data_IF_594530441515
#
_entry.id   IF_594530441515
#
_cell.length_a   1.000
_cell.length_b   1.000
_cell.length_c   1.000
_cell.angle_alpha   90.00
_cell.angle_beta   90.00
_cell.angle_gamma   90.00
#
_symmetry.space_group_name_H-M   'P 1'
#
loop_
_entity.id
_entity.type
_entity.pdbx_description
1 polymer ?
#
# COMPACT_ATOMS: atom_id res chain seq x y z
N UNK A 1 -49.37 -40.28 -62.78
CA UNK A 1 -49.09 -41.78 -63.15
C UNK A 1 -47.67 -42.31 -62.89
N UNK A 2 -47.22 -42.52 -61.81
CA UNK A 2 -45.91 -43.49 -61.49
C UNK A 2 -45.20 -43.99 -62.40
N UNK A 3 -43.95 -43.81 -62.02
CA UNK A 3 -42.96 -44.73 -62.40
C UNK A 3 -41.43 -44.22 -61.51
N UNK A 4 -40.48 -45.16 -61.22
CA UNK A 4 -39.54 -44.80 -60.88
C UNK A 4 -38.48 -45.73 -61.90
N UNK A 5 -37.50 -44.67 -61.67
CA UNK A 5 -36.06 -45.21 -61.66
C UNK A 5 -34.50 -44.31 -61.80
N UNK A 6 -33.41 -44.56 -60.51
CA UNK A 6 -32.22 -44.08 -61.13
C UNK A 6 -31.13 -45.05 -61.93
N UNK A 7 -30.64 -44.38 -62.25
CA UNK A 7 -28.82 -44.51 -61.83
C UNK A 7 -27.80 -43.78 -62.22
N UNK A 8 -26.70 -43.62 -61.07
CA UNK A 8 -25.30 -42.77 -61.34
C UNK A 8 -24.41 -43.78 -61.46
N UNK A 9 -23.28 -43.38 -62.18
CA UNK A 9 -22.07 -42.62 -61.58
C UNK A 9 -21.03 -41.80 -62.83
N UNK A 10 -20.33 -40.82 -61.96
CA UNK A 10 -18.71 -40.93 -62.56
C UNK A 10 -18.57 -39.57 -63.40
N UNK A 11 -18.09 -39.15 -63.78
CA UNK A 11 -16.10 -38.62 -62.82
C UNK A 11 -16.18 -37.16 -63.57
N UNK A 12 -15.78 -36.05 -62.88
CA UNK A 12 -16.05 -34.57 -63.43
C UNK A 12 -14.53 -34.14 -62.89
N UNK A 13 -13.36 -34.41 -63.27
CA UNK A 13 -12.19 -33.62 -63.23
C UNK A 13 -11.78 -32.94 -64.41
N UNK A 14 -11.53 -31.64 -64.44
CA UNK A 14 -11.11 -31.09 -65.60
C UNK A 14 -10.71 -29.91 -64.80
N UNK A 15 -9.18 -30.02 -65.18
CA UNK A 15 -7.96 -28.54 -64.88
C UNK A 15 -6.90 -28.47 -65.46
N UNK A 16 -6.49 -27.08 -65.86
CA UNK A 16 -5.67 -26.95 -66.42
C UNK A 16 -6.02 -25.94 -68.09
N UNK A 17 -5.58 -24.61 -68.24
CA UNK A 17 -5.13 -23.85 -67.42
C UNK A 17 -5.06 -22.15 -68.60
N UNK A 18 -5.36 -21.33 -67.57
CA UNK A 18 -5.80 -19.93 -68.99
C UNK A 18 -4.96 -18.91 -68.08
N UNK A 19 -3.94 -18.58 -69.47
CA UNK A 19 -2.71 -17.61 -68.76
C UNK A 19 -3.41 -16.18 -68.12
N UNK A 20 -2.13 -15.96 -67.00
CA UNK A 20 -2.15 -14.67 -66.28
C UNK A 20 -1.76 -13.43 -67.43
N UNK A 21 -2.43 -12.23 -67.10
CA UNK A 21 -1.87 -11.24 -66.91
C UNK A 21 -2.47 -9.90 -65.84
N UNK A 22 -1.65 -9.59 -64.91
CA UNK A 22 -1.43 -9.01 -63.78
C UNK A 22 -2.15 -7.60 -63.25
N UNK A 23 -3.11 -7.78 -62.62
CA UNK A 23 -3.49 -6.43 -61.74
C UNK A 23 -2.61 -6.43 -60.56
N UNK A 24 -2.13 -5.43 -59.98
CA UNK A 24 -1.70 -5.37 -58.37
C UNK A 24 -2.32 -4.83 -57.87
N UNK A 25 -2.79 -5.47 -56.83
CA UNK A 25 -3.87 -4.69 -55.59
C UNK A 25 -2.46 -3.95 -54.81
N UNK A 26 -3.10 -3.08 -53.89
CA UNK A 26 -2.58 -2.46 -52.87
C UNK A 26 -2.42 -2.96 -51.79
N UNK A 27 -1.34 -3.40 -50.55
CA UNK A 27 -1.49 -3.90 -49.62
C UNK A 27 -1.15 -2.80 -48.78
N UNK A 28 -2.90 -2.34 -47.88
CA UNK A 28 -2.83 -2.06 -46.95
C UNK A 28 -1.51 -2.08 -45.63
N UNK A 29 -0.86 -1.28 -45.22
CA UNK A 29 -0.05 -1.79 -43.93
C UNK A 29 -0.82 -1.44 -43.20
N UNK A 30 -0.74 -2.85 -42.37
CA UNK A 30 -1.50 -2.33 -40.83
C UNK A 30 -0.31 -2.64 -39.91
N UNK A 31 -0.30 -1.05 -39.44
CA UNK A 31 0.82 -0.97 -37.91
C UNK A 31 0.59 -1.49 -37.35
N UNK A 32 1.39 -2.33 -36.66
CA UNK A 32 1.10 -3.06 -35.01
C UNK A 32 1.14 -2.31 -34.24
N UNK A 33 0.23 -2.40 -32.80
CA UNK A 33 0.54 -1.50 -31.55
C UNK A 33 1.88 -1.17 -30.90
N UNK A 34 2.40 -1.86 -30.99
CA UNK A 34 4.02 -1.70 -31.00
C UNK A 34 4.54 -0.37 -31.07
N UNK A 35 4.48 -0.53 -33.05
CA UNK A 35 4.59 0.69 -33.54
C UNK A 35 4.29 2.04 -33.40
N UNK A 36 2.75 1.92 -33.61
CA UNK A 36 1.96 3.18 -33.00
C UNK A 36 2.61 3.52 -31.84
N UNK A 37 2.49 2.64 -30.70
CA UNK A 37 3.30 3.28 -29.27
C UNK A 37 4.86 3.65 -29.58
N UNK A 38 5.28 3.23 -29.98
CA UNK A 38 6.94 3.91 -30.18
C UNK A 38 7.02 5.18 -31.01
N UNK A 39 6.18 5.35 -32.52
CA UNK A 39 5.99 6.63 -33.21
C UNK A 39 5.12 7.74 -31.92
N UNK A 40 4.19 7.64 -31.26
CA UNK A 40 3.81 8.27 -30.26
C UNK A 40 4.75 9.26 -29.00
N UNK A 41 5.45 7.65 -28.73
CA UNK A 41 6.79 8.34 -27.85
C UNK A 41 7.80 9.34 -28.25
N UNK A 42 8.37 8.96 -29.97
CA UNK A 42 9.20 9.88 -30.51
C UNK A 42 8.80 10.87 -31.02
N UNK A 43 7.45 10.83 -30.96
CA UNK A 43 6.69 12.67 -30.78
C UNK A 43 6.58 13.81 -30.07
N UNK A 44 6.34 12.90 -28.51
CA UNK A 44 6.26 13.42 -27.33
C UNK A 44 7.81 13.56 -27.37
N UNK A 45 9.09 12.93 -27.30
CA UNK A 45 10.34 13.57 -27.03
C UNK A 45 10.52 14.92 -28.17
N UNK A 46 9.60 14.90 -29.75
CA UNK A 46 10.10 15.88 -30.44
C UNK A 46 9.68 17.59 -30.36
N UNK A 47 8.66 17.34 -29.69
CA UNK A 47 7.94 18.32 -28.93
C UNK A 47 8.24 18.71 -28.03
N UNK A 48 8.43 18.24 -26.70
CA UNK A 48 9.56 18.32 -25.68
C UNK A 48 11.01 19.33 -26.20
N UNK A 49 11.55 19.05 -27.28
CA UNK A 49 12.71 19.48 -27.61
C UNK A 49 12.36 20.99 -28.67
N UNK A 50 11.02 20.85 -29.37
CA UNK A 50 10.97 22.22 -29.59
C UNK A 50 10.34 23.15 -28.81
N UNK A 51 9.87 23.09 -27.50
CA UNK A 51 9.35 24.22 -26.47
C UNK A 51 10.77 24.50 -26.01
N UNK A 52 11.93 24.49 -25.97
CA UNK A 52 13.03 24.34 -25.24
C UNK A 52 13.81 25.76 -26.07
N UNK A 53 13.01 26.70 -27.10
CA UNK A 53 14.52 27.62 -28.26
C UNK A 53 12.99 28.69 -28.31
N UNK A 54 13.73 29.88 -27.79
CA UNK A 54 13.11 31.49 -28.19
C UNK A 54 12.96 31.89 -27.14
N UNK A 55 13.32 32.69 -26.69
CA UNK A 55 13.78 34.04 -27.42
C UNK A 55 15.14 34.66 -26.27
N UNK A 56 16.11 35.31 -26.64
CA UNK A 56 16.90 36.36 -25.87
C UNK A 56 16.92 37.57 -26.55
N UNK A 57 17.18 38.85 -25.84
CA UNK A 57 17.90 39.94 -26.62
C UNK A 57 19.32 40.52 -25.59
N UNK A 58 20.25 41.10 -25.97
CA UNK A 58 21.67 41.18 -25.79
C UNK A 58 21.82 42.27 -25.59
N UNK A 59 22.71 42.66 -24.34
CA UNK A 59 23.93 43.78 -23.71
C UNK A 59 23.93 44.25 -22.84
N UNK A 60 24.67 44.31 -21.69
CA UNK A 60 26.26 44.54 -21.33
C UNK A 60 26.48 44.39 -20.34
N UNK A 61 27.76 43.99 -20.44
CA UNK A 61 29.28 43.48 -19.25
C UNK A 61 29.26 44.19 -17.83
N UNK A 62 29.24 43.32 -16.60
CA UNK A 62 30.22 43.50 -15.51
C UNK A 62 30.45 42.51 -14.84
N UNK A 63 32.11 42.57 -14.30
CA UNK A 63 32.81 41.30 -13.51
C UNK A 63 32.14 40.83 -12.43
N UNK A 64 32.64 39.61 -11.69
CA UNK A 64 31.83 38.87 -11.22
C UNK A 64 31.67 38.88 -9.29
N UNK A 65 30.87 38.85 -8.85
CA UNK A 65 30.52 39.34 -7.09
C UNK A 65 29.83 37.70 -7.33
N UNK A 66 30.80 36.76 -6.21
CA UNK A 66 30.86 35.38 -6.17
C UNK A 66 29.56 35.13 -4.95
N UNK A 67 28.27 34.83 -5.84
CA UNK A 67 27.32 34.14 -5.28
C UNK A 67 27.19 32.64 -5.58
N UNK A 68 27.26 32.06 -4.20
CA UNK A 68 27.38 30.40 -4.43
C UNK A 68 25.44 30.05 -4.27
N UNK A 69 25.62 29.53 -6.20
CA UNK A 69 24.12 29.67 -5.96
C UNK A 69 23.68 28.03 -5.09
N UNK A 70 23.07 28.44 -4.29
CA UNK A 70 21.70 27.30 -3.43
C UNK A 70 21.45 26.60 -4.76
N UNK A 71 21.50 25.19 -4.86
CA UNK A 71 21.38 24.11 -5.49
C UNK A 71 19.63 24.29 -5.01
N UNK A 72 19.32 24.87 -5.53
CA UNK A 72 17.37 24.96 -5.79
C UNK A 72 16.98 23.60 -5.33
N UNK A 73 17.08 22.49 -4.63
CA UNK A 73 16.12 21.21 -4.29
C UNK A 73 14.72 21.47 -4.09
N UNK A 74 14.06 21.37 -5.45
CA UNK A 74 12.99 21.21 -5.67
C UNK A 74 12.46 20.50 -4.74
N UNK A 75 11.41 21.48 -3.66
CA UNK A 75 10.81 20.44 -2.98
C UNK A 75 9.95 19.25 -3.16
N UNK A 76 10.17 17.81 -3.10
CA UNK A 76 9.50 16.66 -4.06
C UNK A 76 7.90 17.30 -3.83
N UNK A 77 7.55 17.33 -4.35
CA UNK A 77 5.71 17.53 -4.50
C UNK A 77 5.32 16.02 -4.19
N UNK A 78 5.12 16.07 -2.45
CA UNK A 78 4.61 14.91 -2.65
C UNK A 78 3.57 14.28 -2.95
N UNK A 79 3.44 13.08 -3.94
CA UNK A 79 2.55 12.32 -4.54
C UNK A 79 1.42 11.92 -3.54
N UNK A 80 0.47 12.78 -2.93
CA UNK A 80 -0.97 12.22 -2.17
C UNK A 80 -1.48 10.95 -2.91
N UNK A 81 -1.03 10.40 -4.26
CA UNK A 81 -2.05 9.49 -4.54
C UNK A 81 -0.84 7.73 -4.62
N UNK A 82 0.33 8.35 -3.66
CA UNK A 82 1.67 7.30 -4.18
C UNK A 82 1.47 6.09 -2.97
N UNK A 83 0.87 4.81 -3.23
CA UNK A 83 1.02 3.63 -2.42
C UNK A 83 2.07 3.32 -1.40
N UNK A 84 1.59 2.91 0.04
CA UNK A 84 2.77 2.77 1.00
C UNK A 84 3.98 1.83 -0.13
N UNK A 85 5.01 1.36 -0.31
CA UNK A 85 6.23 0.07 -0.32
C UNK A 85 5.33 -0.85 0.49
N UNK A 86 5.41 -2.54 -0.54
CA UNK A 86 5.26 -3.21 0.18
C UNK A 86 4.06 -3.57 0.40
N UNK A 87 2.62 -2.45 0.29
CA UNK A 87 1.14 -2.44 0.78
C UNK A 87 0.76 -3.32 -0.27
N UNK A 88 0.99 -3.81 -1.42
CA UNK A 88 -0.13 -4.38 -2.28
C UNK A 88 0.08 -6.05 -1.93
N UNK A 89 1.44 -6.34 -1.89
CA UNK A 89 1.08 -7.92 -0.98
C UNK A 89 1.24 -8.09 0.61
N UNK A 90 1.12 -7.35 1.41
CA UNK A 90 0.85 -7.57 2.10
C UNK A 90 -0.18 -7.70 2.85
N UNK A 91 -0.49 -8.97 3.38
CA UNK A 91 -1.69 -9.41 3.87
C UNK A 91 -2.70 -8.61 4.23
N UNK A 92 -3.97 -8.60 4.04
CA UNK A 92 -4.82 -7.58 4.45
C UNK A 92 -4.87 -6.63 6.35
N UNK A 93 -6.06 -8.47 6.86
CA UNK A 93 -5.93 -8.55 8.33
C UNK A 93 -5.59 -9.76 8.71
N UNK A 94 -5.70 -9.81 10.15
CA UNK A 94 -5.23 -10.96 11.29
C UNK A 94 -6.38 -11.45 11.47
N UNK A 95 -6.44 -12.64 12.46
CA UNK A 95 -7.52 -13.49 13.53
C UNK A 95 -7.20 -12.07 14.57
N UNK A 96 -8.80 -12.34 14.81
CA UNK A 96 -8.48 -11.47 16.18
C UNK A 96 -8.30 -12.13 17.38
N UNK A 97 -7.19 -10.93 18.01
CA UNK A 97 -7.15 -11.49 19.93
C UNK A 97 -8.00 -11.00 20.56
N UNK A 98 -8.92 -11.45 21.30
CA UNK A 98 -10.10 -11.22 22.10
C UNK A 98 -10.91 -10.16 21.28
N UNK A 99 -11.29 -8.89 21.27
CA UNK A 99 -12.08 -8.17 20.57
C UNK A 99 -10.82 -6.87 19.37
N UNK A 100 -9.77 -7.21 19.37
CA UNK A 100 -8.94 -6.39 18.61
C UNK A 100 -8.75 -7.09 17.34
N UNK A 101 -8.35 -6.88 16.15
CA UNK A 101 -8.54 -7.07 15.05
C UNK A 101 -6.93 -6.28 14.19
N UNK A 102 -5.83 -6.91 14.12
CA UNK A 102 -4.87 -5.93 13.55
C UNK A 102 -4.91 -6.39 12.20
N UNK A 103 -4.80 -4.88 11.43
CA UNK A 103 -5.15 -4.64 10.15
C UNK A 103 -3.61 -4.08 9.50
N UNK A 104 -3.63 -4.11 8.17
CA UNK A 104 -2.75 -2.67 7.43
C UNK A 104 -4.17 -1.97 7.22
N UNK A 105 -3.49 -0.75 6.87
CA UNK A 105 -4.07 0.66 6.51
C UNK A 105 -5.02 0.19 5.37
N UNK A 106 -6.30 0.77 6.00
CA UNK A 106 -6.97 0.72 4.04
C UNK A 106 -6.74 2.34 3.34
N UNK A 107 -6.90 1.64 2.06
CA UNK A 107 -6.53 2.79 1.00
C UNK A 107 -8.47 3.74 0.70
N UNK A 108 -8.56 4.75 1.50
CA UNK A 108 -9.53 4.98 0.51
C UNK A 108 -9.66 5.59 -1.44
N UNK A 109 -11.07 5.52 -1.60
CA UNK A 109 -11.33 5.88 -3.44
C UNK A 109 -9.82 6.65 -3.49
N UNK A 110 -9.37 7.56 -3.47
CA UNK A 110 -8.43 8.10 -4.28
C UNK A 110 -7.43 7.63 -4.54
N UNK A 111 -7.17 6.16 -3.96
CA UNK A 111 -5.78 4.96 -4.46
C UNK A 111 -6.61 4.12 -5.39
N UNK A 112 -7.89 4.47 -5.97
CA UNK A 112 -8.60 2.82 -6.48
C UNK A 112 -7.82 2.78 -8.14
N UNK A 113 -7.46 4.26 -8.49
CA UNK A 113 -6.80 4.45 -9.67
C UNK A 113 -5.21 3.35 -10.03
N UNK A 114 -4.64 3.66 -8.66
CA UNK A 114 -3.28 2.93 -8.40
C UNK A 114 -3.08 1.44 -8.13
N UNK A 115 -4.41 1.44 -7.28
CA UNK A 115 -4.76 0.00 -6.95
C UNK A 115 -5.70 -0.90 -7.60
N UNK A 116 -4.83 -2.44 -8.20
CA UNK A 116 -5.82 -3.18 -9.14
C UNK A 116 -6.97 -3.37 -8.16
N UNK A 117 -8.18 -3.93 -9.26
CA UNK A 117 -9.53 -4.02 -8.43
C UNK A 117 -9.80 -5.26 -7.54
N UNK A 118 -9.17 -6.04 -7.84
CA UNK A 118 -8.44 -7.48 -6.95
C UNK A 118 -8.17 -7.43 -5.39
N UNK A 119 -7.56 -5.98 -5.23
CA UNK A 119 -6.59 -5.87 -4.51
C UNK A 119 -6.66 -4.80 -3.53
N UNK A 120 -7.93 -4.01 -3.60
CA UNK A 120 -8.35 -2.87 -3.00
C UNK A 120 -8.75 -3.30 -1.85
N UNK A 121 -8.70 -2.43 -0.61
CA UNK A 121 -8.90 -2.70 0.77
C UNK A 121 -9.47 -1.58 1.51
N UNK A 122 -10.81 -0.96 1.19
CA UNK A 122 -11.07 0.70 1.96
C UNK A 122 -11.85 -0.04 3.03
N UNK A 123 -12.20 1.11 3.89
CA UNK A 123 -13.15 0.57 5.12
C UNK A 123 -14.29 0.42 4.52
N UNK A 124 -14.97 0.37 3.27
CA UNK A 124 -16.17 -0.27 2.95
C UNK A 124 -16.15 -1.50 2.75
N UNK A 125 -14.64 -2.26 2.55
CA UNK A 125 -14.46 -3.29 2.00
C UNK A 125 -14.23 -4.19 3.06
N UNK A 126 -13.25 -3.86 4.22
CA UNK A 126 -12.99 -4.01 5.83
C UNK A 126 -14.11 -4.31 6.41
N UNK A 127 -15.30 -2.95 6.69
CA UNK A 127 -16.28 -3.38 7.32
C UNK A 127 -17.37 -4.74 7.08
N UNK A 128 -17.53 -4.23 5.40
CA UNK A 128 -18.38 -5.87 4.74
C UNK A 128 -17.47 -6.85 5.16
N UNK A 129 -16.34 -7.02 5.35
CA UNK A 129 -15.26 -8.59 5.23
C UNK A 129 -15.54 -8.90 6.71
N UNK A 130 -15.46 -7.96 8.08
CA UNK A 130 -15.85 -8.16 9.21
C UNK A 130 -17.33 -8.67 9.54
N UNK A 131 -17.98 -7.68 8.82
CA UNK A 131 -19.83 -8.26 8.53
C UNK A 131 -19.74 -9.52 8.77
N UNK A 132 -19.12 -10.26 7.51
CA UNK A 132 -19.37 -11.89 7.04
C UNK A 132 -18.93 -12.52 7.81
N UNK A 133 -18.09 -12.15 9.27
CA UNK A 133 -17.06 -13.02 9.63
C UNK A 133 -18.19 -12.86 10.89
N UNK A 134 -19.26 -12.44 10.80
CA UNK A 134 -20.15 -11.56 12.08
C UNK A 134 -19.17 -11.06 13.25
N UNK A 135 -18.60 -10.04 12.46
CA UNK A 135 -17.57 -9.26 13.73
C UNK A 135 -18.03 -7.72 13.32
N UNK A 136 -18.52 -7.04 14.70
CA UNK A 136 -19.56 -5.62 14.32
C UNK A 136 -18.00 -4.76 14.74
N UNK A 137 -17.61 -3.93 13.57
CA UNK A 137 -16.11 -2.75 14.42
C UNK A 137 -17.10 -2.02 15.05
N UNK A 138 -17.03 -1.32 16.36
CA UNK A 138 -16.73 0.14 16.65
C UNK A 138 -16.05 1.14 17.21
N UNK A 139 -14.89 0.57 17.36
CA UNK A 139 -13.72 1.27 17.01
C UNK A 139 -12.49 0.90 16.06
N UNK A 140 -12.10 2.41 15.44
CA UNK A 140 -10.67 1.87 14.66
C UNK A 140 -9.73 2.90 15.52
N UNK A 141 -8.39 1.94 15.95
CA UNK A 141 -6.86 3.16 16.02
C UNK A 141 -6.29 3.02 15.14
N UNK A 142 -5.80 4.06 14.58
CA UNK A 142 -4.48 4.62 13.45
C UNK A 142 -3.30 5.04 13.72
N UNK A 143 -2.70 4.22 13.97
CA UNK A 143 -1.27 4.54 14.72
C UNK A 143 -0.49 4.77 13.49
N UNK A 144 -0.82 5.22 12.18
CA UNK A 144 -0.13 6.25 11.29
C UNK A 144 0.04 7.46 11.74
N UNK A 145 1.59 8.10 11.07
CA UNK A 145 1.68 9.06 10.97
C UNK A 145 1.40 10.20 10.33
N UNK A 146 -0.21 10.08 9.09
CA UNK A 146 -0.17 11.02 8.33
C UNK A 146 -1.77 10.34 8.33
N UNK A 147 -2.73 11.42 7.79
CA UNK A 147 -3.72 11.62 7.14
C UNK A 147 -4.24 10.86 5.93
N UNK A 148 -3.10 10.86 5.04
CA UNK A 148 -3.52 10.84 3.48
C UNK A 148 -4.30 9.67 2.78
N UNK A 149 -4.30 8.37 3.92
CA UNK A 149 -4.74 7.09 3.71
C UNK A 149 -6.16 7.12 3.01
N UNK A 150 -7.05 7.54 4.23
CA UNK A 150 -8.32 7.47 4.25
C UNK A 150 -9.24 8.76 4.90
N UNK A 151 -10.42 9.03 4.14
CA UNK A 151 -11.61 9.78 5.43
C UNK A 151 -12.05 9.25 6.36
N UNK A 152 -12.35 9.86 7.36
CA UNK A 152 -12.95 8.67 8.60
C UNK A 152 -14.69 9.28 8.53
N UNK A 153 -15.44 10.06 7.16
CA UNK A 153 -16.50 9.80 7.24
C UNK A 153 -17.33 8.65 6.73
N UNK A 154 -16.82 7.60 6.61
CA UNK A 154 -17.29 6.38 6.18
C UNK A 154 -17.61 5.23 7.16
N UNK A 155 -16.32 5.63 8.10
CA UNK A 155 -16.70 5.16 9.86
C UNK A 155 -17.50 5.91 10.49
N UNK A 156 -17.77 7.10 10.56
CA UNK A 156 -18.56 7.78 11.12
C UNK A 156 -20.33 7.56 10.68
N UNK A 157 -20.72 7.14 9.50
CA UNK A 157 -21.96 6.77 8.78
C UNK A 157 -22.21 5.53 9.57
N UNK A 158 -21.16 4.27 10.02
CA UNK A 158 -21.09 3.33 10.16
C UNK A 158 -21.27 3.00 12.16
N UNK A 159 -21.19 4.22 12.38
CA UNK A 159 -21.32 4.46 13.85
C UNK A 159 -20.60 4.25 14.34
N UNK A 160 -19.04 4.31 14.15
CA UNK A 160 -17.60 3.27 14.16
C UNK A 160 -16.87 4.82 14.91
N UNK A 161 -16.20 4.46 16.02
CA UNK A 161 -15.35 5.77 16.94
C UNK A 161 -13.79 5.52 15.99
N UNK A 162 -13.25 6.79 16.01
CA UNK A 162 -11.95 7.07 14.86
C UNK A 162 -11.27 7.41 16.19
N UNK A 163 -9.95 6.83 16.30
CA UNK A 163 -8.81 7.46 17.31
C UNK A 163 -7.54 7.38 15.99
N UNK A 164 -6.94 8.13 16.68
CA UNK A 164 -5.74 8.85 15.75
C UNK A 164 -4.42 8.84 16.93
N UNK A 165 -3.43 7.93 16.51
CA UNK A 165 -2.39 7.88 18.61
C UNK A 165 -0.81 7.85 16.98
N UNK A 166 -0.94 8.89 16.99
CA UNK A 166 0.45 9.28 15.81
C UNK A 166 1.74 8.39 16.13
N UNK A 167 2.19 7.73 15.83
CA UNK A 167 3.76 7.58 16.18
C UNK A 167 4.99 8.04 15.87
N UNK A 168 5.61 8.46 16.10
CA UNK A 168 6.83 9.33 15.79
C UNK A 168 8.04 8.37 15.03
N UNK A 169 8.45 8.65 14.30
CA UNK A 169 10.19 7.99 14.41
C UNK A 169 10.05 6.65 13.51
N UNK A 170 10.91 6.24 12.27
CA UNK A 170 10.73 5.37 11.16
C UNK A 170 11.27 4.05 12.52
N UNK A 171 12.00 4.30 13.41
CA UNK A 171 13.11 3.15 13.68
C UNK A 171 13.29 3.24 15.38
N UNK A 172 12.31 3.49 15.70
CA UNK A 172 11.90 3.56 17.16
C UNK A 172 10.41 2.61 17.43
N UNK A 173 10.55 2.44 18.54
CA UNK A 173 9.13 2.14 19.14
C UNK A 173 8.63 3.06 19.80
N UNK A 174 6.96 3.04 19.93
CA UNK A 174 6.21 3.72 20.10
C UNK A 174 6.61 3.90 21.61
N UNK A 175 6.26 5.49 21.88
CA UNK A 175 6.80 6.05 22.92
C UNK A 175 5.73 5.96 24.15
N UNK A 176 6.17 5.55 25.39
CA UNK A 176 4.83 5.17 26.36
C UNK A 176 3.72 5.97 26.74
N UNK A 177 3.81 7.38 26.29
CA UNK A 177 2.37 7.80 26.66
C UNK A 177 1.91 7.55 24.96
N UNK A 178 1.94 7.16 23.99
CA UNK A 178 1.09 6.98 22.77
C UNK A 178 0.15 5.05 23.34
N UNK A 179 1.70 4.56 23.89
CA UNK A 179 1.34 2.85 24.40
C UNK A 179 0.32 3.35 25.39
N UNK A 180 0.43 4.35 26.42
CA UNK A 180 -0.71 3.99 28.09
C UNK A 180 -2.01 4.99 27.08
N UNK A 181 -1.79 5.65 26.28
CA UNK A 181 -3.12 6.10 25.20
C UNK A 181 -3.59 5.21 25.00
N UNK A 182 -2.65 4.10 24.01
CA UNK A 182 -3.60 3.06 23.33
C UNK A 182 -4.00 1.91 24.78
N UNK A 183 -3.84 1.82 25.29
CA UNK A 183 -4.10 1.05 26.04
C UNK A 183 -5.49 1.13 27.10
N UNK A 184 -5.46 2.34 27.14
CA UNK A 184 -6.54 2.83 27.78
C UNK A 184 -7.84 3.19 27.05
N UNK A 185 -7.58 3.60 25.74
CA UNK A 185 -8.49 3.68 24.75
C UNK A 185 -9.68 2.58 24.23
N UNK A 186 -8.52 1.42 24.41
CA UNK A 186 -9.18 -0.12 24.27
C UNK A 186 -9.90 -0.45 25.83
N UNK A 187 -9.01 -0.39 26.57
CA UNK A 187 -9.61 -0.37 28.18
C UNK A 187 -11.00 0.09 28.33
N UNK A 188 -10.79 0.97 28.04
CA UNK A 188 -12.40 2.10 27.98
C UNK A 188 -13.55 1.72 27.08
N UNK A 189 -13.09 1.29 26.06
CA UNK A 189 -13.93 1.00 25.15
C UNK A 189 -14.57 -0.45 25.57
N UNK A 190 -13.86 -1.16 25.49
CA UNK A 190 -14.24 -2.36 25.96
C UNK A 190 -15.05 -2.28 27.21
N UNK A 191 -14.99 -1.93 28.10
CA UNK A 191 -15.59 -1.42 29.15
C UNK A 191 -17.04 -0.84 29.45
N UNK A 192 -16.86 -0.15 28.46
CA UNK A 192 -18.52 0.46 27.99
C UNK A 192 -19.16 -0.29 27.10
N UNK A 193 -18.86 -1.12 26.41
CA UNK A 193 -19.47 -1.71 25.45
C UNK A 193 -20.59 -2.19 26.04
N UNK A 194 -21.92 -2.18 25.29
CA UNK A 194 -22.95 -2.83 25.98
C UNK A 194 -23.35 -4.02 24.97
N UNK A 195 -22.56 -4.46 24.02
CA UNK A 195 -22.91 -5.59 23.03
C UNK A 195 -21.57 -5.44 22.54
N UNK A 196 -20.99 -6.78 22.16
CA UNK A 196 -19.84 -7.45 21.40
C UNK A 196 -19.26 -6.60 20.23
N UNK A 197 -18.53 -5.52 20.49
CA UNK A 197 -18.15 -5.12 19.25
C UNK A 197 -16.61 -5.06 19.17
N UNK A 198 -15.82 -4.76 17.80
CA UNK A 198 -14.59 -5.13 17.62
C UNK A 198 -14.13 -4.14 17.41
N UNK A 199 -12.12 -4.23 17.61
CA UNK A 199 -11.64 -3.34 17.76
C UNK A 199 -10.64 -3.28 16.50
N UNK A 200 -10.59 -2.19 15.56
CA UNK A 200 -9.54 -2.72 14.15
C UNK A 200 -8.38 -1.52 14.83
N UNK A 201 -7.13 -2.98 14.79
CA UNK A 201 -5.76 -1.59 14.86
C UNK A 201 -5.08 -1.66 14.00
N UNK A 202 -4.73 -0.15 13.55
CA UNK A 202 -4.06 -0.71 12.26
C UNK A 202 -2.37 0.16 12.15
N UNK A 203 -0.91 -0.01 11.87
CA UNK A 203 -0.62 0.99 11.03
C UNK A 203 -0.43 0.83 9.93
N UNK A 204 0.79 1.01 8.98
CA UNK A 204 0.81 0.96 7.30
C UNK A 204 0.89 -0.21 7.05
N UNK A 205 1.24 -1.58 7.67
CA UNK A 205 1.42 -2.91 7.18
C UNK A 205 0.57 -3.53 8.44
N UNK A 206 0.63 -3.26 9.47
CA UNK A 206 -0.11 -3.89 10.66
C UNK A 206 0.74 -5.28 11.53
N UNK A 207 2.33 -4.78 11.31
CA UNK A 207 3.00 -5.81 12.40
C UNK A 207 3.86 -5.05 13.01
N UNK A 208 4.81 -4.28 13.17
CA UNK A 208 5.68 -3.97 14.33
C UNK A 208 4.77 -2.71 14.99
N UNK A 209 4.49 -1.61 14.72
CA UNK A 209 3.60 -0.87 15.59
C UNK A 209 2.44 -1.15 16.22
N UNK A 210 1.84 -1.84 15.35
CA UNK A 210 0.03 -2.73 15.63
C UNK A 210 0.70 -4.02 16.83
N UNK A 211 1.35 -4.83 16.48
CA UNK A 211 2.09 -5.67 17.32
C UNK A 211 2.64 -5.28 19.33
N UNK A 212 3.74 -4.30 19.24
CA UNK A 212 3.62 -3.63 20.12
C UNK A 212 2.72 -2.86 21.20
N UNK A 213 1.74 -2.28 20.41
CA UNK A 213 0.43 -1.85 21.04
C UNK A 213 -0.40 -2.90 21.69
N UNK A 214 -0.54 -3.71 20.47
CA UNK A 214 -1.12 -5.34 21.05
C UNK A 214 -0.57 -6.05 22.42
N UNK A 215 0.50 -5.90 22.34
CA UNK A 215 1.16 -7.07 23.23
C UNK A 215 1.30 -6.21 24.62
N UNK A 216 1.75 -4.80 24.59
CA UNK A 216 1.47 -3.81 25.55
C UNK A 216 0.21 -4.18 26.33
N UNK A 217 -1.19 -3.90 25.92
CA UNK A 217 -2.38 -3.83 26.28
C UNK A 217 -2.35 -5.82 26.83
N UNK A 218 -2.40 -6.49 26.51
CA UNK A 218 -2.27 -8.06 26.80
C UNK A 218 -1.77 -8.26 27.90
N UNK A 219 0.13 -7.62 28.09
CA UNK A 219 0.40 -7.65 29.09
C UNK A 219 -0.13 -7.07 30.32
N UNK A 220 -0.39 -6.03 29.91
CA UNK A 220 -1.77 -4.90 30.96
C UNK A 220 -2.98 -5.30 31.88
N UNK A 221 -3.35 -6.23 31.30
CA UNK A 221 -4.99 -7.04 30.99
C UNK A 221 -4.95 -8.05 31.41
N UNK A 222 -3.92 -9.07 31.31
CA UNK A 222 -3.54 -10.36 31.75
C UNK A 222 -2.15 -10.67 32.08
N UNK A 223 -2.56 -11.68 33.23
CA UNK A 223 -1.03 -12.29 33.35
C UNK A 223 -0.58 -13.14 32.49
N UNK A 224 0.39 -12.66 31.64
CA UNK A 224 0.79 -13.65 30.67
C UNK A 224 2.65 -12.89 30.36
N UNK A 225 3.41 -13.65 30.50
CA UNK A 225 5.11 -13.71 29.79
C UNK A 225 4.78 -12.87 28.56
N UNK A 226 6.03 -12.31 28.17
CA UNK A 226 6.23 -11.09 26.97
C UNK A 226 6.18 -11.88 26.02
N UNK A 227 6.67 -13.71 26.39
CA UNK A 227 6.80 -14.58 24.95
C UNK A 227 5.96 -14.70 24.60
N UNK A 228 4.69 -14.88 25.70
CA UNK A 228 3.10 -15.57 25.08
C UNK A 228 2.94 -14.66 24.88
N UNK A 229 2.87 -13.37 24.63
CA UNK A 229 1.98 -12.29 24.46
C UNK A 229 2.44 -12.21 22.79
N UNK A 230 4.13 -12.47 22.60
CA UNK A 230 4.62 -12.15 21.07
C UNK A 230 4.05 -13.56 20.76
N UNK A 231 3.59 -14.56 21.03
CA UNK A 231 2.78 -15.60 20.42
C UNK A 231 1.94 -15.68 20.17
N UNK A 232 0.82 -15.27 20.83
CA UNK A 232 -0.30 -15.06 20.41
C UNK A 232 -0.32 -13.94 19.54
N UNK A 233 0.01 -12.74 19.46
CA UNK A 233 0.08 -11.98 18.25
C UNK A 233 0.50 -12.34 16.96
N UNK A 234 1.26 -13.43 16.84
CA UNK A 234 2.20 -13.83 15.72
C UNK A 234 1.49 -15.05 15.55
N UNK A 235 0.89 -16.11 15.99
CA UNK A 235 -0.28 -16.90 15.47
C UNK A 235 -1.90 -15.96 14.85
N UNK A 236 -1.88 -14.93 15.50
CA UNK A 236 -2.75 -13.82 14.88
C UNK A 236 -2.97 -13.44 13.86
N UNK A 237 -1.53 -12.72 13.78
CA UNK A 237 -0.77 -11.80 12.44
C UNK A 237 0.39 -12.59 12.04
N UNK A 238 0.72 -13.42 11.46
CA UNK A 238 2.01 -14.30 10.71
C UNK A 238 2.68 -13.00 10.36
N UNK A 239 4.17 -12.90 10.34
CA UNK A 239 5.00 -13.44 11.41
C UNK A 239 4.96 -12.62 12.23
N UNK A 240 3.79 -11.82 12.51
CA UNK A 240 4.17 -11.10 13.96
C UNK A 240 5.01 -9.48 13.79
N UNK A 241 5.82 -9.57 15.15
CA UNK A 241 6.70 -8.84 14.79
C UNK A 241 8.05 -9.00 13.85
N UNK A 242 8.24 -8.21 13.29
CA UNK A 242 9.43 -8.75 12.62
C UNK A 242 10.85 -7.66 12.56
N UNK A 243 10.53 -6.33 13.35
CA UNK A 243 11.76 -5.79 13.28
C UNK A 243 12.43 -6.12 15.01
N UNK A 244 13.65 -6.40 15.05
CA UNK A 244 14.18 -6.93 16.60
C UNK A 244 14.13 -5.92 17.66
N UNK A 245 14.58 -4.69 17.17
CA UNK A 245 14.15 -3.70 18.38
C UNK A 245 12.86 -3.49 18.79
N UNK A 246 12.31 -4.02 18.33
CA UNK A 246 10.40 -3.81 19.18
C UNK A 246 10.14 -4.84 19.89
N UNK A 247 11.34 -6.09 19.66
CA UNK A 247 10.88 -7.32 20.41
C UNK A 247 11.90 -6.96 21.92
N UNK A 248 13.09 -6.25 21.56
CA UNK A 248 14.10 -6.49 22.53
C UNK A 248 13.41 -5.45 23.59
N UNK A 249 12.65 -4.04 22.79
CA UNK A 249 12.35 -2.98 24.05
C UNK A 249 11.13 -3.95 24.76
N UNK A 250 10.10 -4.86 24.25
CA UNK A 250 9.39 -5.16 24.95
C UNK A 250 10.21 -6.35 26.50
N UNK A 251 10.75 -6.94 25.93
CA UNK A 251 11.71 -7.77 27.23
C UNK A 251 12.05 -6.84 27.94
N UNK A 252 13.04 -5.53 27.64
CA UNK A 252 13.44 -4.43 28.65
C UNK A 252 12.07 -3.67 29.24
N UNK A 253 11.18 -3.62 28.54
CA UNK A 253 10.41 -2.50 29.30
C UNK A 253 9.77 -3.49 30.13
N UNK A 254 9.49 -4.74 30.13
CA UNK A 254 9.24 -5.74 31.83
C UNK A 254 9.75 -6.48 32.24
N UNK A 255 11.06 -6.13 32.08
CA UNK A 255 12.16 -6.48 32.97
C UNK A 255 12.48 -8.09 32.79
N UNK A 256 11.86 -8.79 31.59
CA UNK A 256 12.13 -10.24 31.58
C UNK A 256 13.51 -10.88 30.43
N UNK A 257 14.09 -11.77 31.04
CA UNK A 257 15.13 -12.16 30.04
C UNK A 257 14.43 -12.53 28.64
N UNK A 258 15.05 -12.16 27.50
CA UNK A 258 14.65 -12.54 26.45
C UNK A 258 15.07 -14.31 26.56
N UNK A 259 14.04 -14.74 26.06
CA UNK A 259 14.80 -16.40 26.01
C UNK A 259 15.50 -16.78 24.57
N UNK A 260 16.41 -17.71 24.08
CA UNK A 260 16.96 -18.11 23.09
C UNK A 260 16.16 -18.18 22.31
N UNK A 261 15.18 -19.36 22.86
CA UNK A 261 14.48 -19.46 21.64
C UNK A 261 12.84 -18.70 20.82
N UNK A 262 13.64 -17.46 21.72
CA UNK A 262 12.42 -16.30 21.15
C UNK A 262 13.40 -15.67 19.70
N UNK A 263 13.25 -16.05 18.45
CA UNK A 263 13.88 -15.62 17.26
C UNK A 263 12.80 -14.78 16.38
N UNK A 264 13.59 -13.67 16.18
CA UNK A 264 12.75 -12.36 15.10
C UNK A 264 12.72 -13.13 14.14
N UNK A 265 11.63 -13.07 13.51
CA UNK A 265 11.42 -13.47 11.99
C UNK A 265 11.61 -12.53 11.29
N UNK A 266 12.75 -13.11 9.83
CA UNK A 266 13.36 -12.15 9.17
C UNK A 266 12.29 -11.25 8.08
N UNK A 267 12.66 -10.28 8.28
CA UNK A 267 11.40 -8.83 6.96
C UNK A 267 10.82 -10.09 6.20
N UNK A 268 9.60 -10.14 5.93
CA UNK A 268 8.64 -10.63 4.95
C UNK A 268 8.84 -10.24 3.88
N UNK A 269 8.72 -10.86 2.43
CA UNK A 269 8.96 -10.75 1.31
C UNK A 269 8.58 -9.85 0.72
N UNK A 270 7.51 -9.54 0.85
CA UNK A 270 6.04 -8.95 0.46
C UNK A 270 6.68 -6.82 0.71
N UNK A 271 7.61 -7.07 1.76
CA UNK A 271 8.40 -5.49 2.21
C UNK A 271 9.52 -5.53 1.79
N UNK A 272 10.19 -6.71 1.49
CA UNK A 272 11.29 -7.09 0.85
C UNK A 272 11.15 -6.39 -0.42
N UNK A 273 10.78 -6.74 -1.49
CA UNK A 273 10.19 -6.70 -3.10
C UNK A 273 9.76 -5.50 -3.53
N UNK A 274 10.14 -3.92 -2.27
CA UNK A 274 9.49 -2.80 -2.54
C UNK A 274 11.28 -2.06 -1.57
N UNK A 275 12.16 -2.61 -1.35
CA UNK A 275 13.28 -2.45 -1.23
C UNK A 275 14.44 -2.16 -1.77
N UNK A 276 14.41 -2.73 -3.51
CA UNK A 276 15.27 -2.50 -4.35
C UNK A 276 15.06 -1.55 -5.44
N UNK A 277 15.62 -0.80 -5.66
CA UNK A 277 15.61 0.14 -6.71
C UNK A 277 15.91 -0.36 -8.21
N UNK A 278 16.03 0.05 -9.15
CA UNK A 278 16.00 -0.76 -10.82
C UNK A 278 17.42 -0.54 -10.65
N UNK A 279 18.57 -0.10 -9.76
CA UNK A 279 19.63 -0.31 -9.65
C UNK A 279 20.15 -0.98 -8.88
N UNK A 280 19.33 -1.90 -7.67
CA UNK A 280 19.96 -3.19 -6.56
C UNK A 280 20.30 -2.10 -5.20
N UNK A 281 20.05 -1.21 -5.45
CA UNK A 281 20.28 -0.27 -4.04
C UNK A 281 18.85 -0.12 -3.32
N UNK A 282 19.11 -0.44 -1.78
CA UNK A 282 18.03 -0.06 -1.35
C UNK A 282 17.30 1.21 -0.90
N UNK A 283 15.95 1.39 -1.50
CA UNK A 283 15.36 2.17 -1.27
C UNK A 283 15.30 2.94 0.50
N UNK A 284 15.25 3.73 0.29
CA UNK A 284 14.95 4.61 1.73
C UNK A 284 13.69 4.38 2.03
N UNK A 285 13.32 3.66 3.23
CA UNK A 285 12.18 2.79 3.15
C UNK A 285 10.84 4.60 3.32
N UNK A 286 9.95 4.58 3.14
CA UNK A 286 9.25 5.90 2.09
C UNK A 286 8.26 6.47 3.63
N UNK A 287 8.32 5.28 4.89
CA UNK A 287 6.77 5.01 6.19
C UNK A 287 6.96 6.22 6.59
N UNK A 288 5.61 7.20 6.12
CA UNK A 288 4.70 7.76 6.22
C UNK A 288 4.69 9.28 7.30
N UNK A 289 6.36 9.94 6.45
CA UNK A 289 6.88 11.31 7.54
C UNK A 289 5.92 12.21 6.56
N UNK A 290 4.95 12.40 6.79
CA UNK A 290 3.97 13.87 6.11
C UNK A 290 4.88 14.94 6.88
N UNK A 291 5.68 15.69 6.32
CA UNK A 291 6.93 16.61 6.85
C UNK A 291 6.55 17.84 7.68
N UNK A 292 6.50 17.24 8.70
CA UNK A 292 6.00 18.47 9.87
C UNK A 292 6.20 19.94 9.69
N UNK A 293 5.83 20.80 9.04
CA UNK A 293 5.71 21.96 9.31
C UNK A 293 4.74 22.58 10.50
N UNK A 294 5.50 22.52 11.68
CA UNK A 294 4.27 22.83 12.78
C UNK A 294 3.98 24.54 12.42
N UNK A 295 3.08 25.01 13.26
CA UNK A 295 2.83 26.45 13.26
C UNK A 295 3.90 27.01 14.31
N UNK A 296 4.79 27.99 13.74
CA UNK A 296 5.46 28.52 14.47
C UNK A 296 4.79 29.58 15.41
N UNK A 297 5.11 29.31 16.80
CA UNK A 297 4.85 29.82 18.07
C UNK A 297 5.02 31.48 17.50
N UNK A 298 4.18 32.57 17.60
CA UNK A 298 4.29 33.52 17.67
C UNK A 298 4.20 34.26 19.40
N UNK A 299 4.70 35.11 19.09
CA UNK A 299 5.15 35.71 20.76
C UNK A 299 4.77 35.59 21.89
#
# INVERSE_FOLDING_TARGET
MDLNASPVPEDDEEIYERHIEHYSAQEEHVESAVEISRREREERRKRLRRDRSDDRPVHVSQPPVHDHFYQNRNPRSYDKSRIPPGWLDCPSVGQEIGCIIPSKVPLGESYNDCVPPGKRYSFKQVIHQQRVLGRKLGLVIDLTNTSRYYQTTDLKREGIKHVKIQCKGRDSVPENVAVNTFVYEVSQFLLRQKSKKYILVHCTHGHNRTGYMIIHYLMRSQSMSVTQAIKIFNEARPPGIYKPDYIDALYAFYHERRPEMVVCPSTPEWKRSSDLDLNGDAVADDDDDDGGGGPAALP
#
